data_IF_349944251662
#
_entry.id   IF_349944251662
#
_cell.length_a   1.000
_cell.length_b   1.000
_cell.length_c   1.000
_cell.angle_alpha   90.00
_cell.angle_beta   90.00
_cell.angle_gamma   90.00
#
_symmetry.space_group_name_H-M   'P 1'
#
loop_
_entity.id
_entity.type
_entity.pdbx_description
1 polymer ?
#
# COMPACT_ATOMS: atom_id res chain seq x y z
N UNK A 1 0.78 19.62 -1.01
CA UNK A 1 1.91 19.93 -1.49
C UNK A 1 3.17 18.88 -1.53
N UNK A 2 3.40 18.69 -0.02
CA UNK A 2 4.35 17.56 0.16
C UNK A 2 3.75 16.08 0.22
N UNK A 3 2.26 15.93 0.23
CA UNK A 3 1.95 14.92 0.39
C UNK A 3 1.49 14.71 -0.46
N UNK A 4 1.51 15.16 -2.08
CA UNK A 4 1.18 14.65 -3.54
C UNK A 4 2.54 13.81 -3.51
N UNK A 5 3.60 14.58 -3.58
CA UNK A 5 4.87 13.80 -3.45
C UNK A 5 5.32 12.59 -3.09
N UNK A 6 4.73 12.53 -2.05
CA UNK A 6 4.95 11.41 -1.10
C UNK A 6 4.03 10.29 -1.27
N UNK A 7 2.85 10.91 -1.76
CA UNK A 7 1.73 9.85 -2.02
C UNK A 7 2.06 9.13 -3.42
N UNK A 8 2.87 9.73 -4.41
CA UNK A 8 3.38 8.96 -5.94
C UNK A 8 4.40 8.41 -5.72
N UNK A 9 5.29 8.80 -4.58
CA UNK A 9 6.30 7.68 -4.09
C UNK A 9 5.73 6.62 -3.44
N UNK A 10 5.07 6.48 -2.55
CA UNK A 10 4.41 5.30 -1.75
C UNK A 10 3.62 4.65 -3.47
N UNK A 11 3.06 5.28 -4.42
CA UNK A 11 2.27 4.19 -5.09
C UNK A 11 3.30 3.47 -6.04
N UNK A 12 4.45 4.07 -6.36
CA UNK A 12 5.48 3.65 -7.29
C UNK A 12 6.02 2.87 -6.39
N UNK A 13 6.11 2.72 -5.24
CA UNK A 13 7.29 1.69 -4.65
C UNK A 13 6.43 0.84 -4.19
N UNK A 14 5.51 0.77 -3.95
CA UNK A 14 4.25 -0.38 -3.51
C UNK A 14 4.37 -0.83 -4.99
N UNK A 15 4.10 -0.36 -5.93
CA UNK A 15 4.39 -1.12 -7.54
C UNK A 15 5.15 -1.85 -7.82
N UNK A 16 6.56 -1.47 -7.61
CA UNK A 16 7.94 -1.91 -7.99
C UNK A 16 7.94 -3.05 -6.95
N UNK A 17 7.65 -3.06 -5.65
CA UNK A 17 8.24 -4.17 -5.08
C UNK A 17 7.13 -5.25 -5.19
N UNK A 18 5.72 -5.12 -5.57
CA UNK A 18 4.99 -6.28 -6.33
C UNK A 18 4.82 -6.56 -7.70
N UNK A 19 5.65 -6.10 -8.21
CA UNK A 19 5.91 -5.89 -9.45
C UNK A 19 4.62 -6.38 -10.71
N UNK A 20 4.07 -4.80 -10.21
CA UNK A 20 2.69 -4.71 -10.82
C UNK A 20 2.96 -3.06 -11.46
N UNK A 21 2.25 -2.82 -12.30
CA UNK A 21 1.66 -1.48 -12.75
C UNK A 21 0.56 -0.78 -11.84
N UNK A 22 1.10 0.57 -11.93
CA UNK A 22 -0.38 1.07 -11.29
C UNK A 22 -1.97 0.97 -12.05
N UNK A 23 -1.66 1.06 -13.14
CA UNK A 23 -2.99 0.28 -14.03
C UNK A 23 -3.90 -0.88 -13.46
N UNK A 24 -2.62 -2.26 -13.00
CA UNK A 24 -2.88 -2.95 -12.92
C UNK A 24 -3.56 -2.57 -11.25
N UNK A 25 -3.09 -2.48 -10.62
CA UNK A 25 -3.40 -1.76 -9.31
C UNK A 25 -5.00 -1.53 -8.98
N UNK A 26 -4.99 -0.59 -10.28
CA UNK A 26 -6.33 0.58 -9.78
C UNK A 26 -7.57 -0.15 -10.69
N UNK A 27 -7.32 -0.80 -11.64
CA UNK A 27 -8.48 -0.99 -12.83
C UNK A 27 -8.25 -2.44 -12.50
N UNK A 28 -7.97 -3.15 -12.24
CA UNK A 28 -8.45 -4.65 -11.68
C UNK A 28 -8.18 -5.60 -12.60
N UNK A 29 -7.27 -5.20 -13.38
CA UNK A 29 -7.57 -6.14 -14.45
C UNK A 29 -5.60 -6.85 -14.50
N UNK A 30 -5.64 -7.41 -13.66
CA UNK A 30 -4.61 -8.27 -13.25
C UNK A 30 -4.65 -9.71 -13.40
N UNK A 31 -3.74 -10.53 -14.40
CA UNK A 31 -3.37 -11.61 -14.35
C UNK A 31 -3.06 -12.14 -13.11
N UNK A 32 -2.52 -11.57 -12.07
CA UNK A 32 -1.77 -11.88 -10.97
C UNK A 32 -2.82 -10.98 -9.80
N UNK A 33 -3.99 -11.86 -9.38
CA UNK A 33 -5.12 -11.48 -8.42
C UNK A 33 -4.64 -11.25 -7.38
N UNK A 34 -3.58 -12.16 -6.75
CA UNK A 34 -3.45 -12.46 -5.51
C UNK A 34 -1.78 -10.75 -4.94
N UNK A 35 -1.26 -10.88 -5.95
CA UNK A 35 -0.63 -9.93 -5.98
C UNK A 35 -0.98 -8.95 -5.92
N UNK A 36 -2.30 -8.29 -7.05
CA UNK A 36 -2.38 -7.03 -7.04
C UNK A 36 -3.42 -6.64 -5.48
N UNK A 37 -4.04 -7.67 -5.13
CA UNK A 37 -4.41 -7.47 -3.66
C UNK A 37 -4.10 -7.47 -2.47
N UNK A 38 -2.91 -7.96 -2.69
CA UNK A 38 -1.85 -7.96 -1.41
C UNK A 38 -1.25 -6.32 -1.70
N UNK A 39 -0.72 -5.66 -2.82
CA UNK A 39 -0.45 -4.62 -3.05
C UNK A 39 -1.28 -3.67 -2.68
N UNK A 40 -2.68 -3.57 -3.14
CA UNK A 40 -3.61 -2.31 -2.45
C UNK A 40 -3.23 -2.49 -1.06
N UNK A 41 -3.49 -3.61 -0.29
CA UNK A 41 -4.04 -3.46 1.11
C UNK A 41 -2.55 -2.87 1.55
N UNK A 42 -0.87 -3.12 1.17
CA UNK A 42 0.26 -2.59 1.31
C UNK A 42 -0.15 -1.18 1.32
N UNK A 43 -0.88 -0.78 0.11
CA UNK A 43 -0.66 0.86 -0.23
C UNK A 43 -1.96 1.23 0.56
N UNK A 44 -2.94 0.88 1.17
CA UNK A 44 -3.56 1.20 1.87
C UNK A 44 -3.07 1.67 3.41
N UNK A 45 -2.33 0.97 3.60
CA UNK A 45 -1.50 0.98 4.96
C UNK A 45 -0.85 1.66 4.86
N UNK A 46 0.23 1.82 4.00
CA UNK A 46 1.06 3.07 4.17
C UNK A 46 0.84 4.00 4.07
N UNK A 47 0.02 4.62 3.30
CA UNK A 47 -1.23 5.55 2.93
C UNK A 47 -1.74 6.24 4.37
N UNK A 48 -2.04 5.22 4.81
CA UNK A 48 -3.27 6.02 6.19
C UNK A 48 -1.78 6.03 7.33
N UNK A 49 -0.51 5.47 7.55
CA UNK A 49 0.35 5.48 8.47
C UNK A 49 1.04 6.71 8.12
N UNK A 50 1.20 6.83 6.62
CA UNK A 50 2.66 7.81 6.03
C UNK A 50 2.14 9.52 6.05
N UNK A 51 0.63 9.15 5.59
CA UNK A 51 -0.17 10.30 5.15
C UNK A 51 -1.31 10.91 6.17
N UNK A 52 -1.42 10.15 7.02
CA UNK A 52 -2.67 10.07 8.44
C UNK A 52 -3.76 10.20 7.65
N UNK A 53 -4.70 9.84 6.93
CA UNK A 53 -5.70 9.99 5.87
C UNK A 53 -6.59 8.68 6.77
N UNK A 54 -7.85 9.39 6.99
CA UNK A 54 -8.73 8.40 7.52
C UNK A 54 -9.23 7.30 6.13
N UNK A 55 -9.33 6.08 6.52
CA UNK A 55 -10.51 5.13 5.87
C UNK A 55 -11.60 6.15 4.58
N UNK A 56 -12.09 7.00 5.17
CA UNK A 56 -12.93 7.77 4.10
C UNK A 56 -12.05 8.27 3.55
N UNK A 57 -11.24 9.13 3.62
CA UNK A 57 -10.18 9.99 2.58
C UNK A 57 -9.38 9.22 1.75
N UNK A 58 -8.85 8.09 1.88
CA UNK A 58 -8.27 6.35 1.83
C UNK A 58 -9.35 6.29 0.24
N UNK A 59 -10.54 5.95 0.68
CA UNK A 59 -11.70 5.20 0.02
C UNK A 59 -11.94 6.34 -1.13
N UNK A 60 -12.15 7.72 -1.01
CA UNK A 60 -12.61 8.66 -1.36
C UNK A 60 -11.71 9.25 -2.67
N UNK A 61 -10.38 9.32 -2.14
CA UNK A 61 -9.46 9.35 -3.33
C UNK A 61 -8.96 8.38 -4.13
N UNK A 62 -8.86 7.04 -3.38
CA UNK A 62 -8.58 5.85 -4.34
C UNK A 62 -9.36 5.40 -5.18
N UNK A 63 -10.72 6.02 -5.37
CA UNK A 63 -12.07 5.58 -5.74
C UNK A 63 -12.20 4.14 -5.72
N UNK A 64 -11.86 3.69 -4.16
CA UNK A 64 -12.30 2.06 -3.75
C UNK A 64 -13.13 2.28 -2.84
N UNK A 65 -13.63 1.07 -2.71
CA UNK A 65 -15.13 1.09 -1.87
C UNK A 65 -14.57 0.72 -0.39
N UNK A 66 -15.86 1.20 0.66
CA UNK A 66 -15.16 1.40 2.28
C UNK A 66 -14.98 0.13 2.88
N UNK A 67 -16.06 -0.96 1.87
CA UNK A 67 -15.46 -1.96 2.91
C UNK A 67 -14.02 -2.62 2.05
N UNK A 68 -13.81 -2.32 1.37
CA UNK A 68 -12.04 -3.03 0.59
C UNK A 68 -11.52 -2.43 1.76
N UNK A 69 -11.26 -1.24 1.94
CA UNK A 69 -10.55 -0.30 2.60
C UNK A 69 -10.28 -0.73 3.76
N UNK A 70 -11.56 -1.11 4.44
CA UNK A 70 -11.78 -1.65 5.76
C UNK A 70 -10.71 -3.05 6.18
N UNK A 71 -11.31 -3.39 5.14
CA UNK A 71 -11.04 -4.99 4.93
C UNK A 71 -9.28 -5.81 4.75
N UNK A 72 -8.75 -4.29 3.82
CA UNK A 72 -7.67 -4.58 3.41
C UNK A 72 -6.96 -4.14 4.63
N UNK A 73 -7.37 -2.85 5.55
CA UNK A 73 -6.74 -2.46 6.79
C UNK A 73 -6.64 -3.89 7.73
N UNK A 74 -8.14 -4.38 8.14
CA UNK A 74 -8.05 -6.10 9.04
C UNK A 74 -6.98 -6.60 8.26
N UNK A 75 -6.60 -6.98 7.49
CA UNK A 75 -5.62 -7.70 7.24
C UNK A 75 -4.23 -7.61 7.17
N UNK A 76 -4.01 -6.09 7.03
CA UNK A 76 -2.84 -5.88 7.37
C UNK A 76 -2.03 -5.45 8.73
N UNK A 77 -3.64 -5.40 9.59
CA UNK A 77 -3.03 -5.09 11.15
C UNK A 77 -3.27 -6.70 11.43
N UNK A 78 -3.48 -7.50 11.03
CA UNK A 78 -3.30 -8.63 11.43
C UNK A 78 -2.84 -10.34 11.35
N UNK A 79 -1.41 -9.49 10.05
CA UNK A 79 -0.70 -10.58 9.34
C UNK A 79 -0.08 -11.43 10.98
N UNK A 80 0.16 -12.17 10.60
CA UNK A 80 0.87 -13.46 11.13
C UNK A 80 1.87 -14.06 10.42
N UNK A 81 3.05 -13.59 11.26
CA UNK A 81 4.57 -14.24 10.54
C UNK A 81 4.77 -16.03 10.32
N UNK A 82 4.07 -16.30 11.44
CA UNK A 82 3.74 -17.99 11.02
C UNK A 82 3.17 -18.36 9.81
N UNK A 83 2.92 -17.45 9.29
CA UNK A 83 2.24 -18.31 7.77
C UNK A 83 3.08 -17.30 6.88
N UNK A 84 4.05 -18.78 5.94
CA UNK A 84 4.69 -17.78 4.53
C UNK A 84 4.39 -16.45 4.17
N UNK A 85 3.09 -16.56 3.32
CA UNK A 85 2.76 -15.39 3.06
C UNK A 85 2.50 -14.08 3.44
N UNK A 86 1.99 -14.21 4.82
CA UNK A 86 1.76 -13.25 5.33
C UNK A 86 2.96 -12.55 6.29
N UNK A 87 4.01 -13.57 6.33
CA UNK A 87 6.07 -13.26 7.14
C UNK A 87 6.25 -12.22 5.34
N UNK A 88 6.19 -13.05 4.01
CA UNK A 88 6.43 -12.17 2.86
C UNK A 88 6.06 -10.52 2.94
N UNK A 89 4.75 -10.23 2.83
CA UNK A 89 4.25 -9.35 2.99
C UNK A 89 4.41 -8.41 4.43
N UNK A 90 4.88 -8.98 5.55
CA UNK A 90 5.86 -7.93 6.38
C UNK A 90 6.75 -7.89 6.23
N UNK A 91 7.59 -8.70 5.76
CA UNK A 91 8.43 -7.95 4.78
C UNK A 91 8.80 -7.08 3.94
N UNK A 92 8.07 -7.63 2.92
CA UNK A 92 8.08 -5.98 1.78
C UNK A 92 7.54 -4.52 2.77
N UNK A 93 6.72 -5.02 3.80
CA UNK A 93 5.96 -3.36 4.65
C UNK A 93 7.11 -2.85 4.81
N UNK A 94 7.95 -3.78 5.96
CA UNK A 94 9.69 -3.30 6.53
C UNK A 94 10.16 -2.77 5.53
N UNK A 95 10.50 -3.68 4.08
CA UNK A 95 11.24 -2.80 3.13
C UNK A 95 10.45 -1.42 2.26
N UNK A 96 9.12 -1.17 2.26
CA UNK A 96 8.77 -0.29 1.68
C UNK A 96 8.93 0.89 2.50
N UNK A 97 8.60 0.90 3.95
CA UNK A 97 8.71 1.56 5.07
C UNK A 97 9.99 2.47 5.22
N UNK A 98 11.05 1.62 4.94
CA UNK A 98 12.52 1.72 5.21
C UNK A 98 12.55 2.92 3.90
N UNK A 99 12.25 2.34 2.76
CA UNK A 99 12.16 3.20 1.57
C UNK A 99 11.60 4.40 1.55
N UNK A 100 10.48 4.52 2.29
CA UNK A 100 9.64 5.93 2.40
C UNK A 100 10.34 6.73 3.28
N UNK A 101 10.94 6.21 4.39
CA UNK A 101 11.39 7.17 5.28
C UNK A 101 12.91 7.58 4.50
N UNK A 102 13.65 7.42 3.98
CA UNK A 102 15.20 7.49 3.13
C UNK A 102 13.97 8.90 2.05
N UNK A 103 13.47 8.26 1.73
CA UNK A 103 12.78 9.00 0.42
C UNK A 103 12.27 10.76 1.68
N UNK A 104 11.26 10.69 2.80
CA UNK A 104 11.62 11.48 3.35
C UNK A 104 12.31 12.26 3.66
N UNK A 105 13.52 11.79 4.39
CA UNK A 105 14.56 12.10 4.92
C UNK A 105 15.74 13.18 3.52
N UNK A 106 15.47 13.13 2.59
CA UNK A 106 15.91 13.43 1.72
C UNK A 106 15.78 14.24 0.72
N UNK A 107 13.85 14.13 1.25
CA UNK A 107 13.00 15.46 0.79
C UNK A 107 12.87 16.86 2.11
N UNK A 108 13.24 17.10 2.53
CA UNK A 108 12.76 17.53 3.56
C UNK A 108 13.52 19.43 3.61
#
# INVERSE_FOLDING_TARGET
ENQDYLLAFIIKTTCKNFNISESELFLGKSRKLGQRTKARAMLILLIRENLLWSQSQISQNLKLNKATVSRDMRYMENLNPKFPEEKKQNNKLIKINNEIKIFVENNK
#
